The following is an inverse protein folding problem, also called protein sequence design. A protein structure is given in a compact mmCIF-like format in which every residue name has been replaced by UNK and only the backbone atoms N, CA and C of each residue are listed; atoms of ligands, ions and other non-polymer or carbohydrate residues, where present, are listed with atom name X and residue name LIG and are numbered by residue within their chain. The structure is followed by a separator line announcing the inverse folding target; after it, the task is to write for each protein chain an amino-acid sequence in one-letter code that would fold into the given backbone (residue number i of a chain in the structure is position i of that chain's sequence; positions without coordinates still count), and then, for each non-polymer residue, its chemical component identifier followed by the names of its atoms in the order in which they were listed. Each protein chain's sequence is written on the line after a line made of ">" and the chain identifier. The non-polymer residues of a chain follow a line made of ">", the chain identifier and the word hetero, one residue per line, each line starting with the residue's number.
data_IF_826513211746
#
_entry.id   IF_826513211746
#
_cell.length_a   1.000
_cell.length_b   1.000
_cell.length_c   1.000
_cell.angle_alpha   90.00
_cell.angle_beta   90.00
_cell.angle_gamma   90.00
#
_symmetry.space_group_name_H-M   'P 1'
#
loop_
_entity.id
_entity.type
_entity.pdbx_description
1 polymer ?
#
# COMPACT_ATOMS: atom_id res chain seq x y z
N UNK A 1 -28.42 15.78 12.73
CA UNK A 1 -26.88 15.09 13.22
C UNK A 1 -25.62 15.24 12.13
N UNK A 2 -25.01 15.90 12.40
CA UNK A 2 -23.74 16.10 11.42
C UNK A 2 -22.86 14.84 10.80
N UNK A 3 -22.41 13.81 9.92
CA UNK A 3 -21.92 13.09 9.63
C UNK A 3 -20.34 13.27 10.09
N UNK A 4 -20.02 12.40 11.23
CA UNK A 4 -18.78 12.52 11.67
C UNK A 4 -17.72 12.09 10.38
N UNK A 5 -17.07 13.60 10.32
CA UNK A 5 -16.56 13.38 9.26
C UNK A 5 -15.16 12.71 9.50
N UNK A 6 -14.77 11.11 9.74
CA UNK A 6 -14.41 10.38 9.85
C UNK A 6 -12.81 10.66 9.28
N UNK A 7 -12.55 10.96 8.21
CA UNK A 7 -11.30 10.99 8.01
C UNK A 7 -10.53 12.36 7.54
N UNK A 8 -9.34 12.61 8.15
CA UNK A 8 -9.19 13.73 7.64
C UNK A 8 -9.29 14.11 5.67
N UNK A 9 -9.73 15.19 5.66
CA UNK A 9 -10.59 15.03 3.82
C UNK A 9 -9.69 15.44 3.11
N UNK A 10 -8.09 16.15 3.54
CA UNK A 10 -7.14 16.25 2.40
C UNK A 10 -6.27 15.07 1.65
N UNK A 11 -6.38 15.79 0.43
CA UNK A 11 -5.74 14.97 -0.88
C UNK A 11 -4.54 13.77 -0.17
N UNK A 12 -4.23 13.10 -0.42
CA UNK A 12 -3.37 11.73 0.06
C UNK A 12 -3.81 11.38 1.47
N UNK A 13 -4.89 11.47 2.14
CA UNK A 13 -4.94 11.45 3.95
C UNK A 13 -4.85 10.24 3.65
N UNK A 14 -5.30 9.20 2.34
CA UNK A 14 -5.46 7.91 2.78
C UNK A 14 -3.90 7.31 3.02
N UNK A 15 -2.74 7.98 2.44
CA UNK A 15 -1.25 7.41 3.07
C UNK A 15 -0.93 7.29 4.52
N UNK A 16 -1.80 7.70 5.34
CA UNK A 16 -1.47 7.48 6.72
C UNK A 16 -1.69 6.26 7.35
N UNK A 17 -2.79 5.49 6.66
CA UNK A 17 -3.49 4.56 6.89
C UNK A 17 -2.51 3.37 7.02
N UNK A 18 -1.93 3.31 5.94
CA UNK A 18 -0.97 2.40 5.47
C UNK A 18 -1.28 1.45 4.12
N UNK A 19 -0.11 0.81 3.75
CA UNK A 19 -0.91 -0.02 2.13
C UNK A 19 -0.21 -1.45 2.32
N UNK A 20 -1.52 -1.93 1.83
CA UNK A 20 -1.44 -3.54 1.72
C UNK A 20 -1.77 -4.24 2.73
N UNK A 21 -2.44 -5.52 2.94
CA UNK A 21 -2.56 -6.33 4.18
C UNK A 21 -1.33 -6.34 5.21
N UNK A 22 -0.34 -6.47 4.13
CA UNK A 22 1.12 -6.91 5.31
C UNK A 22 1.71 -5.56 5.90
N UNK A 23 1.57 -4.71 5.06
CA UNK A 23 1.67 -3.38 5.63
C UNK A 23 1.18 -2.78 7.16
N UNK A 24 -0.03 -2.85 6.86
CA UNK A 24 -1.32 -2.52 8.38
C UNK A 24 -0.91 -3.93 9.27
N UNK A 25 -0.61 -4.84 8.78
CA UNK A 25 -0.67 -6.02 9.77
C UNK A 25 0.76 -5.88 10.89
N UNK A 26 1.95 -5.05 10.08
CA UNK A 26 2.94 -5.15 10.57
C UNK A 26 3.38 -3.60 11.02
N UNK A 27 2.20 -3.39 11.21
CA UNK A 27 2.00 -1.61 12.16
C UNK A 27 2.59 -0.66 11.28
N UNK A 28 2.50 -0.80 10.09
CA UNK A 28 3.19 0.17 8.81
C UNK A 28 4.50 0.58 8.45
N UNK A 29 5.77 -0.86 9.31
CA UNK A 29 7.32 -0.51 9.53
C UNK A 29 7.77 -1.57 8.22
N UNK A 30 7.01 -1.08 7.34
CA UNK A 30 8.14 -2.17 6.24
C UNK A 30 9.49 -1.60 4.98
N UNK A 31 9.34 0.12 5.63
CA UNK A 31 10.24 0.98 5.22
C UNK A 31 11.73 0.03 5.35
N UNK A 32 11.99 -0.75 6.69
CA UNK A 32 13.26 -1.10 6.86
C UNK A 32 12.56 -2.84 7.28
N UNK A 33 12.06 -3.42 6.73
CA UNK A 33 11.90 -4.70 6.57
C UNK A 33 12.72 -5.84 5.68
N UNK A 34 13.48 -6.83 5.99
CA UNK A 34 14.34 -7.49 5.24
C UNK A 34 14.24 -8.24 4.39
N UNK A 35 13.16 -8.52 4.17
CA UNK A 35 12.50 -8.75 2.80
C UNK A 35 12.90 -8.31 2.06
N UNK A 36 13.16 -8.91 0.42
CA UNK A 36 12.77 -8.21 -1.13
C UNK A 36 11.23 -7.84 -1.14
N UNK A 37 10.18 -8.66 -1.03
CA UNK A 37 9.38 -8.60 -1.53
C UNK A 37 8.57 -7.27 -0.63
N UNK A 38 8.82 -6.07 -0.47
CA UNK A 38 7.70 -5.24 -0.40
C UNK A 38 6.76 -4.64 -1.22
N UNK A 39 5.87 -3.89 -0.68
CA UNK A 39 5.06 -2.80 -1.78
C UNK A 39 6.05 -1.66 -1.78
N UNK A 40 5.99 -1.57 -3.02
CA UNK A 40 7.07 -0.16 -4.07
C UNK A 40 6.48 1.63 -3.04
N UNK A 41 5.26 1.28 -2.80
CA UNK A 41 4.72 2.72 -1.77
C UNK A 41 5.83 2.42 -0.33
N UNK A 42 6.53 1.45 0.37
CA UNK A 42 7.00 1.63 1.41
C UNK A 42 8.22 2.04 1.24
N UNK A 43 8.85 1.32 0.18
CA UNK A 43 10.57 1.08 0.12
C UNK A 43 10.63 0.92 -1.20
N UNK A 44 10.76 2.01 -2.38
CA UNK A 44 11.08 1.53 -4.24
C UNK A 44 12.44 0.94 -3.94
N UNK A 45 13.35 1.07 -2.89
CA UNK A 45 14.69 1.15 -3.14
C UNK A 45 15.11 -0.36 -3.12
N UNK A 46 13.66 -1.30 -2.43
CA UNK A 46 13.97 -2.89 -2.94
C UNK A 46 13.53 -3.41 -3.74
N UNK A 47 13.11 -3.12 -5.01
CA UNK A 47 12.44 -3.59 -6.10
C UNK A 47 13.40 -4.03 -7.04
N UNK A 48 15.02 -3.58 -6.86
CA UNK A 48 15.72 -4.46 -7.68
C UNK A 48 15.84 -6.22 -6.73
N UNK A 49 15.63 -5.95 -5.50
CA UNK A 49 16.01 -6.96 -4.91
C UNK A 49 14.86 -8.25 -4.70
N UNK A 50 13.77 -7.68 -5.47
CA UNK A 50 12.18 -7.89 -5.79
C UNK A 50 12.70 -9.51 -6.54
N UNK A 51 11.61 -10.80 -5.47
CA UNK A 51 12.48 -12.17 -5.64
C UNK A 51 11.74 -12.66 -6.86
N UNK A 52 10.88 -12.25 -7.97
CA UNK A 52 10.74 -11.88 -9.12
C UNK A 52 9.46 -11.07 -9.67
N UNK A 53 8.77 -11.58 -10.55
CA UNK A 53 7.71 -10.94 -11.05
C UNK A 53 6.48 -11.25 -9.87
N UNK A 54 5.75 -10.18 -9.46
CA UNK A 54 4.48 -10.58 -8.82
C UNK A 54 3.70 -9.17 -8.62
N UNK A 55 2.46 -9.64 -8.55
CA UNK A 55 1.27 -8.84 -8.01
C UNK A 55 0.30 -9.35 -7.23
N UNK A 56 0.48 -8.31 -6.11
CA UNK A 56 -0.48 -8.17 -5.44
C UNK A 56 -1.59 -7.57 -5.24
N UNK A 57 -3.18 -7.68 -4.27
CA UNK A 57 -4.03 -7.35 -4.42
C UNK A 57 -4.17 -7.52 -2.43
N UNK A 58 -5.48 -6.23 -2.51
CA UNK A 58 -5.64 -6.19 -1.14
C UNK A 58 -6.58 -5.41 -0.89
N UNK A 59 -7.23 -5.63 0.36
CA UNK A 59 -8.88 -4.85 0.37
C UNK A 59 -8.66 -4.60 2.33
N UNK A 60 -9.10 -3.70 2.47
CA UNK A 60 -9.44 -3.23 3.99
C UNK A 60 -10.54 -2.72 4.46
N UNK A 61 -11.61 -3.58 5.25
CA UNK A 61 -12.68 -2.51 5.42
C UNK A 61 -12.50 -1.77 6.88
N UNK A 62 -12.39 -0.53 6.98
CA UNK A 62 -12.19 0.38 7.80
C UNK A 62 -13.47 1.12 8.67
N UNK A 63 -13.46 1.43 9.94
CA UNK A 63 -14.64 2.09 10.64
C UNK A 63 -14.89 3.07 9.99
N UNK A 64 -16.05 3.49 10.09
CA UNK A 64 -17.13 4.87 9.29
C UNK A 64 -17.03 4.26 7.80
N UNK A 65 -17.36 3.78 7.17
CA UNK A 65 -17.79 2.56 5.95
C UNK A 65 -16.85 3.27 5.35
N UNK A 66 -15.33 3.19 5.51
CA UNK A 66 -14.42 3.58 5.28
C UNK A 66 -13.79 2.00 4.22
N UNK A 67 -13.39 2.59 2.96
CA UNK A 67 -12.61 1.26 2.07
C UNK A 67 -11.24 1.41 1.46
N UNK A 68 -10.04 0.93 2.30
CA UNK A 68 -9.03 0.80 0.68
C UNK A 68 -8.74 -0.18 0.24
N UNK A 69 -8.02 0.14 -0.92
CA UNK A 69 -8.12 -1.04 -1.88
C UNK A 69 -6.79 -0.83 -2.84
N UNK A 70 -5.77 -1.89 -3.07
CA UNK A 70 -4.40 -1.81 -3.31
C UNK A 70 -4.07 -3.08 -4.63
N UNK A 71 -3.82 -2.33 -5.78
CA UNK A 71 -3.39 -3.37 -6.57
C UNK A 71 -1.84 -3.28 -6.93
N UNK A 72 -1.17 -3.82 -6.51
CA UNK A 72 0.28 -3.72 -7.21
C UNK A 72 1.27 -4.57 -7.92
N UNK A 73 1.85 -4.06 -8.71
CA UNK A 73 2.76 -5.10 -9.53
C UNK A 73 4.38 -4.63 -9.01
N UNK A 74 5.48 -5.69 -9.21
CA UNK A 74 6.26 -5.26 -9.12
C UNK A 74 7.26 -6.45 -9.76
N UNK A 75 8.68 -6.11 -10.58
CA UNK A 75 9.18 -6.82 -10.62
C UNK A 75 11.10 -6.60 -11.35
N UNK A 76 11.74 -7.35 -10.58
CA UNK A 76 13.37 -6.92 -11.30
C UNK A 76 13.59 -6.25 -12.99
N UNK A 77 14.21 -5.90 -12.67
CA UNK A 77 14.85 -5.55 -14.41
C UNK A 77 16.40 -5.59 -14.10
N UNK A 78 16.70 -7.07 -14.75
CA UNK A 78 18.04 -7.20 -14.22
C UNK A 78 18.77 -7.73 -13.32
N UNK A 79 20.08 -7.23 -12.88
CA UNK A 79 20.55 -7.21 -11.65
C UNK A 79 20.58 -6.47 -10.73
N UNK A 80 20.31 -5.08 -11.21
CA UNK A 80 20.26 -3.61 -10.10
C UNK A 80 19.25 -3.02 -10.41
N UNK A 81 18.30 -3.08 -11.38
CA UNK A 81 16.94 -2.17 -11.36
C UNK A 81 15.74 -3.65 -10.90
N UNK A 82 14.82 -2.17 -10.83
CA UNK A 82 13.17 -3.15 -10.63
C UNK A 82 12.40 -1.99 -10.88
N UNK A 83 11.02 -2.32 -11.50
CA UNK A 83 10.03 -1.92 -11.43
C UNK A 83 8.71 -1.95 -10.93
N UNK A 84 8.56 -0.67 -10.00
CA UNK A 84 7.19 -0.90 -9.40
C UNK A 84 5.88 -0.20 -9.53
N UNK A 85 4.63 -0.35 -9.60
CA UNK A 85 3.74 -0.04 -9.84
C UNK A 85 2.61 -0.31 -9.04
N UNK A 86 1.56 0.72 -8.55
CA UNK A 86 0.28 0.99 -7.52
C UNK A 86 -0.57 1.79 -7.68
N UNK A 87 -1.62 0.74 -7.89
CA UNK A 87 -3.32 1.36 -7.74
C UNK A 87 -3.84 1.48 -6.51
N UNK A 88 -4.14 2.80 -6.07
CA UNK A 88 -4.59 2.83 -4.58
C UNK A 88 -6.01 3.16 -4.89
N UNK A 89 -6.95 2.57 -4.23
CA UNK A 89 -8.42 3.31 -4.17
C UNK A 89 -8.58 3.09 -2.60
N UNK A 90 -8.97 4.65 -2.70
CA UNK A 90 -9.46 5.06 -0.62
C UNK A 90 -11.14 5.91 -1.03
N UNK A 91 -12.13 5.22 -0.12
CA UNK A 91 -13.32 6.02 -0.25
C UNK A 91 -14.04 5.79 0.77
N UNK A 92 -15.21 6.33 0.94
CA UNK A 92 -16.06 6.04 2.01
C UNK A 92 -17.34 5.72 1.31
N UNK A 93 -18.29 4.89 1.26
CA UNK A 93 -19.38 3.91 1.32
C UNK A 93 -20.30 4.43 1.88
N UNK A 94 -21.48 5.31 1.44
CA UNK A 94 -22.80 5.64 1.80
C UNK A 94 -23.38 4.72 3.01
#
# INVERSE_FOLDING_TARGET
>A
MAPAIGQDTGAGAFSRLGFGARGMALGNALAADPSADVSPHYNPALLPSASGQRVSASAALLSFDRELQFLEFTTPVGPTAGIGLSFTHAGVSD
#
